data_IF_647821174106
#
_entry.id   IF_647821174106
#
_cell.length_a   1.000
_cell.length_b   1.000
_cell.length_c   1.000
_cell.angle_alpha   90.00
_cell.angle_beta   90.00
_cell.angle_gamma   90.00
#
_symmetry.space_group_name_H-M   'P 1'
#
loop_
_entity.id
_entity.type
_entity.pdbx_description
1 polymer ?
#
# COMPACT_ATOMS: atom_id res chain seq x y z
N UNK A 1 -7.49 4.55 -11.85
CA UNK A 1 -7.06 2.42 -11.43
C UNK A 1 -6.45 3.49 -9.70
N UNK A 2 -6.64 2.25 -8.97
CA UNK A 2 -6.34 2.44 -7.93
C UNK A 2 -5.01 1.80 -7.59
N UNK A 3 -4.17 2.10 -6.79
CA UNK A 3 -2.80 1.93 -6.61
C UNK A 3 -2.25 1.23 -5.42
N UNK A 4 -2.39 -0.18 -4.91
CA UNK A 4 -2.02 -0.53 -3.52
C UNK A 4 -1.03 -0.20 -3.39
N UNK A 5 -0.24 -0.65 -2.03
CA UNK A 5 1.33 -0.91 -2.41
C UNK A 5 1.65 -1.82 -0.89
N UNK A 6 2.37 -2.98 -1.16
CA UNK A 6 2.99 -3.40 0.43
C UNK A 6 5.12 -3.60 0.17
N UNK A 7 5.21 -1.89 0.52
CA UNK A 7 6.97 -2.06 0.25
C UNK A 7 7.37 -2.78 1.30
N UNK A 8 8.35 -3.18 0.37
CA UNK A 8 9.61 -3.97 1.56
C UNK A 8 10.10 -3.04 2.54
N UNK A 9 10.61 -3.59 3.69
CA UNK A 9 10.80 -3.60 5.01
C UNK A 9 11.58 -2.18 4.93
N UNK A 10 12.78 -2.30 4.24
CA UNK A 10 13.37 -0.88 3.65
C UNK A 10 12.99 0.46 2.73
N UNK A 11 11.71 0.00 2.53
CA UNK A 11 11.48 1.14 1.46
C UNK A 11 10.27 2.04 2.56
N UNK A 12 9.36 1.33 3.70
CA UNK A 12 8.19 1.90 4.27
C UNK A 12 8.40 3.17 4.21
N UNK A 13 9.09 3.97 4.97
CA UNK A 13 9.58 4.86 4.44
C UNK A 13 9.46 6.14 3.83
N UNK A 14 9.65 5.57 2.65
CA UNK A 14 9.99 6.25 1.59
C UNK A 14 8.85 7.35 0.73
N UNK A 15 8.98 8.56 0.50
CA UNK A 15 8.01 9.76 0.51
C UNK A 15 7.40 9.11 -0.99
N UNK A 16 8.06 8.45 -1.75
CA UNK A 16 7.06 8.02 -3.21
C UNK A 16 6.19 7.46 -2.96
N UNK A 17 5.77 6.93 -1.73
CA UNK A 17 4.67 6.16 -1.25
C UNK A 17 3.41 6.65 -1.42
N UNK A 18 3.23 8.28 -0.87
CA UNK A 18 2.48 9.42 -1.08
C UNK A 18 1.91 9.31 -2.38
N UNK A 19 1.84 8.49 -3.15
CA UNK A 19 1.01 8.47 -4.68
C UNK A 19 0.23 7.29 -4.45
N UNK A 20 0.28 6.34 -3.52
CA UNK A 20 -0.55 5.26 -3.84
C UNK A 20 -1.57 5.66 -3.05
N UNK A 21 -2.71 5.04 -3.02
CA UNK A 21 -4.19 5.41 -2.80
C UNK A 21 -3.90 4.37 -1.05
N UNK A 22 -3.31 3.47 -1.29
CA UNK A 22 -3.46 2.97 0.22
C UNK A 22 -1.73 2.02 0.60
N UNK A 23 -1.57 2.39 1.08
CA UNK A 23 -0.14 1.62 1.89
C UNK A 23 -0.08 0.84 2.77
N UNK A 24 0.27 -0.80 2.29
CA UNK A 24 -0.12 -1.74 3.71
C UNK A 24 0.92 -2.35 4.07
N UNK A 25 1.02 -3.25 5.01
CA UNK A 25 2.43 -3.62 5.70
C UNK A 25 2.34 -5.18 5.75
N UNK A 26 1.60 -5.91 5.03
CA UNK A 26 0.88 -7.56 4.38
C UNK A 26 0.06 -7.21 3.61
N UNK A 27 0.04 -8.16 3.04
CA UNK A 27 -0.90 -8.30 1.90
C UNK A 27 -2.38 -9.32 2.49
N UNK A 28 -2.32 -9.38 3.79
CA UNK A 28 -3.32 -9.97 4.48
C UNK A 28 -4.02 -9.43 4.91
N UNK A 29 -3.62 -7.84 4.83
CA UNK A 29 -4.61 -6.59 5.01
C UNK A 29 -5.25 -6.13 3.98
N UNK A 30 -5.16 -6.91 2.97
CA UNK A 30 -5.88 -6.79 1.78
C UNK A 30 -7.41 -6.82 1.99
N UNK A 31 -8.43 -5.89 2.18
CA UNK A 31 -9.87 -6.46 2.23
C UNK A 31 -10.67 -5.84 1.30
N UNK A 32 -11.65 -5.95 0.70
CA UNK A 32 -12.95 -5.57 -0.16
C UNK A 32 -12.65 -4.10 0.24
N UNK A 33 -12.53 -3.15 1.20
CA UNK A 33 -12.54 -1.98 1.04
C UNK A 33 -11.75 -0.87 0.83
N UNK A 34 -10.39 -1.82 0.48
CA UNK A 34 -9.23 -1.11 -0.50
C UNK A 34 -9.57 -1.97 -2.11
N UNK A 35 -11.04 -2.25 -2.55
CA UNK A 35 -11.34 -2.63 -4.22
C UNK A 35 -11.99 -1.57 -4.31
N UNK A 36 -13.02 -1.62 -3.55
CA UNK A 36 -14.10 -0.30 -3.56
C UNK A 36 -13.86 0.65 -4.55
#
# INVERSE_FOLDING_TARGET
MRSIVVPAAEYRQDPRWALADHQLTSLEQLTPSHLA
#
